data_IF_719213220299
#
_entry.id   IF_719213220299
#
_cell.length_a   1.000
_cell.length_b   1.000
_cell.length_c   1.000
_cell.angle_alpha   90.00
_cell.angle_beta   90.00
_cell.angle_gamma   90.00
#
_symmetry.space_group_name_H-M   'P 1'
#
loop_
_entity.id
_entity.type
_entity.pdbx_description
1 polymer ?
#
# COMPACT_ATOMS: atom_id res chain seq x y z
N UNK A 1 -11.54 5.54 24.67
CA UNK A 1 -10.66 6.11 23.60
C UNK A 1 -10.99 5.27 22.38
N UNK A 2 -11.42 5.72 21.66
CA UNK A 2 -12.06 5.11 20.41
C UNK A 2 -10.87 5.08 19.06
N UNK A 3 -10.01 4.05 19.44
CA UNK A 3 -9.57 3.65 18.26
C UNK A 3 -10.21 3.06 17.12
N UNK A 4 -9.78 3.66 15.90
CA UNK A 4 -10.57 4.03 14.70
C UNK A 4 -9.55 2.58 13.96
N UNK A 5 -10.11 1.30 14.05
CA UNK A 5 -9.29 0.70 12.84
C UNK A 5 -9.49 0.90 11.67
N UNK A 6 -8.63 0.65 10.82
CA UNK A 6 -8.39 0.78 9.21
C UNK A 6 -8.13 -0.22 8.73
N UNK A 7 -8.20 -0.72 7.19
CA UNK A 7 -8.49 -2.01 6.50
C UNK A 7 -7.95 -1.22 5.60
N UNK A 8 -6.73 -1.87 5.05
CA UNK A 8 -6.06 -0.48 3.94
C UNK A 8 -5.55 -1.85 2.56
N UNK A 9 -6.08 -2.00 1.10
CA UNK A 9 -5.76 -2.61 0.00
C UNK A 9 -4.58 -1.60 -0.45
N UNK A 10 -3.71 -2.07 -0.97
CA UNK A 10 -2.78 -1.65 -1.65
C UNK A 10 -1.79 -1.94 -2.74
N UNK A 11 -2.41 -2.01 -3.13
CA UNK A 11 -1.45 -2.22 -5.04
C UNK A 11 -0.22 -1.55 -5.52
N UNK A 12 0.58 -2.15 -4.92
CA UNK A 12 1.68 -1.82 -6.02
C UNK A 12 2.09 -2.16 -7.55
N UNK A 13 1.77 -1.16 -8.58
CA UNK A 13 2.72 -1.21 -9.76
C UNK A 13 3.71 -0.72 -10.55
N UNK A 14 4.53 -1.07 -11.29
CA UNK A 14 5.79 -0.36 -11.59
C UNK A 14 5.76 0.95 -11.95
N UNK A 15 4.32 1.70 -12.88
CA UNK A 15 4.12 3.34 -12.12
C UNK A 15 2.93 3.82 -11.59
N UNK A 16 2.30 2.96 -10.96
CA UNK A 16 0.70 3.57 -10.21
C UNK A 16 1.05 3.29 -8.28
N UNK A 17 0.60 3.24 -7.35
CA UNK A 17 0.08 2.88 -6.43
C UNK A 17 -1.73 3.04 -6.33
N UNK A 18 -2.37 2.06 -5.67
CA UNK A 18 -3.51 2.20 -5.54
C UNK A 18 -4.10 1.78 -4.15
N UNK A 19 -4.87 2.47 -3.50
CA UNK A 19 -5.06 2.04 -1.71
C UNK A 19 -6.65 2.28 -1.92
N UNK A 20 -7.28 0.99 -1.31
CA UNK A 20 -8.61 1.19 -0.94
C UNK A 20 -8.69 0.57 0.57
N UNK A 21 -9.29 1.53 0.89
CA UNK A 21 -9.67 1.94 2.57
C UNK A 21 -11.24 1.02 3.04
N UNK A 22 -11.03 0.36 3.46
CA UNK A 22 -12.16 -0.13 4.38
C UNK A 22 -13.15 -0.59 3.17
N UNK A 23 -12.36 -1.65 2.09
CA UNK A 23 -13.34 -2.33 1.37
C UNK A 23 -13.43 -1.75 0.20
N UNK A 24 -12.84 -0.61 0.12
CA UNK A 24 -12.97 0.39 -1.13
C UNK A 24 -14.63 2.00 -0.57
N UNK A 25 -14.78 1.92 0.77
CA UNK A 25 -15.74 2.92 0.73
C UNK A 25 -14.51 4.16 0.60
N UNK A 26 -13.60 4.07 0.35
CA UNK A 26 -12.31 5.67 0.12
C UNK A 26 -11.23 4.82 -0.99
N UNK A 27 -10.69 5.46 -1.76
CA UNK A 27 -10.11 4.76 -2.82
C UNK A 27 -8.79 6.18 -2.98
N UNK A 28 -7.70 6.22 -3.30
CA UNK A 28 -6.45 6.82 -3.70
C UNK A 28 -5.83 6.39 -4.53
N UNK A 29 -5.02 6.80 -5.84
CA UNK A 29 -4.24 6.71 -6.35
C UNK A 29 -3.32 7.87 -7.06
N UNK A 30 -1.87 6.71 -6.90
CA UNK A 30 -0.77 8.06 -7.15
C UNK A 30 -0.01 7.31 -8.11
N UNK A 31 0.70 8.70 -9.16
CA UNK A 31 1.81 7.63 -9.44
C UNK A 31 3.34 7.16 -9.11
N UNK A 32 3.55 6.18 -9.16
CA UNK A 32 4.93 5.92 -8.76
C UNK A 32 6.12 6.17 -9.75
N UNK A 33 6.97 6.88 -8.60
CA UNK A 33 8.13 6.86 -9.92
C UNK A 33 9.30 6.17 -8.96
N UNK A 34 9.66 5.02 -9.25
CA UNK A 34 10.77 3.89 -8.65
C UNK A 34 11.73 4.66 -9.12
N UNK A 35 12.54 5.22 -7.73
CA UNK A 35 14.32 5.00 -7.92
C UNK A 35 14.91 3.89 -8.15
N UNK A 36 15.41 3.93 -9.59
CA UNK A 36 16.46 2.63 -9.77
C UNK A 36 17.60 2.61 -8.74
N UNK A 37 18.05 3.21 -8.15
CA UNK A 37 19.24 2.84 -6.79
C UNK A 37 18.54 2.81 -5.40
N UNK A 38 17.03 2.45 -5.33
CA UNK A 38 16.77 1.69 -3.91
C UNK A 38 17.10 0.68 -3.58
N UNK A 39 17.87 0.40 -2.58
CA UNK A 39 18.11 -0.52 -2.24
C UNK A 39 17.07 -1.10 -0.87
N UNK A 40 16.70 -0.41 -0.44
CA UNK A 40 16.00 -0.51 1.07
C UNK A 40 14.52 -1.03 1.02
N UNK A 41 13.84 -1.13 -0.19
CA UNK A 41 12.64 -1.40 -0.70
C UNK A 41 11.34 -0.23 0.13
N UNK A 42 10.22 -0.67 0.60
CA UNK A 42 8.89 -0.26 0.48
C UNK A 42 9.21 -0.28 2.04
N UNK A 43 9.29 1.62 2.73
CA UNK A 43 8.56 1.55 4.42
C UNK A 43 7.18 1.34 4.26
N UNK A 44 6.56 1.05 5.25
CA UNK A 44 4.79 1.67 6.26
C UNK A 44 5.40 2.46 7.46
N UNK A 45 4.87 4.05 7.11
CA UNK A 45 5.57 4.62 8.03
C UNK A 45 3.86 5.52 8.45
N UNK A 46 3.93 6.34 9.65
CA UNK A 46 2.74 7.22 9.96
C UNK A 46 3.36 7.56 11.12
N UNK A 47 2.36 8.52 11.70
CA UNK A 47 2.36 8.50 12.90
C UNK A 47 1.07 8.34 14.39
N UNK A 48 1.59 7.92 14.96
CA UNK A 48 0.51 7.14 16.07
C UNK A 48 -0.16 6.01 15.56
N UNK A 49 0.73 4.72 14.55
CA UNK A 49 -0.35 4.20 13.85
C UNK A 49 0.51 2.53 14.79
N UNK A 50 -0.26 1.90 14.77
CA UNK A 50 0.20 0.13 15.61
C UNK A 50 -0.41 -0.41 13.59
N UNK A 51 -0.05 -1.56 13.54
CA UNK A 51 -0.11 -2.33 12.55
C UNK A 51 -0.30 -3.41 13.31
N UNK A 52 -1.49 -3.67 12.62
CA UNK A 52 -2.50 -5.22 13.86
C UNK A 52 -2.15 -6.52 12.78
N UNK A 53 -2.14 -6.12 11.63
CA UNK A 53 -1.78 -6.97 10.47
C UNK A 53 -1.34 -6.49 9.08
N UNK A 54 -0.66 -7.07 8.68
CA UNK A 54 -0.13 -6.95 7.62
C UNK A 54 0.32 -8.21 6.29
N UNK A 55 -0.02 -8.28 5.57
CA UNK A 55 0.43 -9.71 4.66
C UNK A 55 0.74 -8.91 3.20
N UNK A 56 1.75 -9.52 2.44
CA UNK A 56 2.76 -8.93 1.45
C UNK A 56 2.17 -9.93 0.32
N UNK A 57 1.77 -9.60 -0.84
CA UNK A 57 1.69 -10.84 -1.72
C UNK A 57 2.74 -10.29 -3.08
N UNK A 58 3.35 -11.22 -3.88
CA UNK A 58 4.30 -10.77 -5.02
C UNK A 58 2.92 -11.20 -6.07
N UNK A 59 2.32 -10.65 -7.35
CA UNK A 59 1.84 -10.68 -8.03
C UNK A 59 2.27 -10.64 -9.56
N UNK A 60 1.74 -11.65 -9.88
CA UNK A 60 2.05 -12.03 -11.39
C UNK A 60 1.73 -11.22 -12.45
N UNK A 61 2.50 -10.21 -13.22
CA UNK A 61 2.55 -9.48 -14.52
C UNK A 61 1.20 -10.22 -15.15
N UNK A 62 0.22 -9.34 -15.85
CA UNK A 62 -0.70 -10.39 -16.51
C UNK A 62 -0.37 -10.26 -17.76
N UNK A 63 0.08 -9.28 -18.72
CA UNK A 63 0.34 -9.26 -19.56
C UNK A 63 1.54 -10.65 -20.24
N UNK A 64 1.58 -11.80 -19.43
CA UNK A 64 2.57 -12.67 -19.46
C UNK A 64 1.84 -14.03 -19.50
#
# INVERSE_FOLDING_TARGET
MTSTEITADIYLDRTSVEVFIDGGAYSYSMARKPDSKNKEGFHFWGNHIQVKNLEVYSVKSFWK
#
